data_IF_640425396201
#
_entry.id   IF_640425396201
#
_cell.length_a   1.000
_cell.length_b   1.000
_cell.length_c   1.000
_cell.angle_alpha   90.00
_cell.angle_beta   90.00
_cell.angle_gamma   90.00
#
_symmetry.space_group_name_H-M   'P 1'
#
loop_
_entity.id
_entity.type
_entity.pdbx_description
1 polymer ?
#
# COMPACT_ATOMS: atom_id res chain seq x y z
N UNK A 1 -2.08 -27.87 30.04
CA UNK A 1 -1.16 -26.99 30.56
C UNK A 1 -1.36 -26.82 28.95
N UNK A 2 -1.71 -25.10 28.85
CA UNK A 2 -1.83 -24.75 27.40
C UNK A 2 0.01 -24.51 27.08
N UNK A 3 0.22 -25.31 26.71
CA UNK A 3 1.67 -25.15 26.22
C UNK A 3 2.45 -24.37 24.82
N UNK A 4 1.17 -24.25 23.63
CA UNK A 4 0.95 -23.54 22.79
C UNK A 4 0.83 -22.26 21.57
N UNK A 5 0.90 -21.75 23.18
CA UNK A 5 0.23 -19.67 22.67
C UNK A 5 1.68 -18.90 21.81
N UNK A 6 1.64 -19.16 20.83
CA UNK A 6 2.79 -18.68 20.21
C UNK A 6 1.90 -18.23 18.51
N UNK A 7 2.31 -17.57 17.08
CA UNK A 7 2.19 -17.05 16.31
C UNK A 7 1.14 -18.10 15.64
N UNK A 8 1.28 -19.58 15.88
CA UNK A 8 0.48 -20.42 15.07
C UNK A 8 -0.51 -20.77 15.86
N UNK A 9 -0.98 -20.20 16.58
CA UNK A 9 -2.30 -20.39 17.83
C UNK A 9 -3.85 -20.68 16.42
N UNK A 10 -4.25 -21.59 16.76
CA UNK A 10 -5.65 -21.24 15.64
C UNK A 10 -7.02 -21.33 16.58
N UNK A 11 -6.97 -21.17 17.91
CA UNK A 11 -8.25 -21.04 18.64
C UNK A 11 -8.40 -22.43 19.80
N UNK A 12 -9.19 -21.67 20.31
CA UNK A 12 -9.72 -23.02 21.67
C UNK A 12 -11.42 -22.74 21.66
N UNK A 13 -12.13 -24.08 22.39
CA UNK A 13 -13.07 -24.12 22.38
C UNK A 13 -13.82 -22.90 23.14
N UNK A 14 -12.78 -22.63 24.31
CA UNK A 14 -12.96 -21.22 25.57
C UNK A 14 -12.34 -19.98 25.31
N UNK A 15 -12.90 -19.03 25.67
CA UNK A 15 -12.65 -17.21 25.70
C UNK A 15 -12.64 -17.05 23.69
N UNK A 16 -13.23 -17.53 22.60
CA UNK A 16 -13.80 -17.39 21.47
C UNK A 16 -15.43 -16.54 21.63
N UNK A 17 -14.95 -15.32 20.76
CA UNK A 17 -13.86 -14.73 20.09
C UNK A 17 -13.20 -13.62 21.20
N UNK A 18 -12.02 -13.38 21.37
CA UNK A 18 -11.05 -12.88 21.93
C UNK A 18 -11.15 -11.36 20.95
N UNK A 19 -11.12 -10.30 21.82
CA UNK A 19 -10.93 -8.68 21.58
C UNK A 19 -9.16 -8.39 22.08
N UNK A 20 -8.69 -8.42 20.86
CA UNK A 20 -6.94 -7.48 21.92
C UNK A 20 -7.41 -6.28 22.40
N UNK A 21 -6.98 -5.64 23.61
CA UNK A 21 -6.98 -4.48 24.34
C UNK A 21 -5.58 -3.34 23.66
N UNK A 22 -5.00 -4.07 23.25
CA UNK A 22 -3.41 -3.46 23.12
C UNK A 22 -3.46 -3.52 21.53
N UNK A 23 -3.65 -2.14 20.51
CA UNK A 23 -3.50 -1.97 19.26
C UNK A 23 -1.94 -2.93 18.79
N UNK A 24 -1.73 -2.93 17.64
CA UNK A 24 -0.59 -2.48 16.83
C UNK A 24 0.02 -1.12 16.27
N UNK A 25 1.12 -0.93 17.03
CA UNK A 25 1.05 0.48 16.37
C UNK A 25 2.13 0.88 15.63
N UNK A 26 2.13 1.68 14.61
CA UNK A 26 3.35 2.35 13.24
C UNK A 26 3.91 3.58 13.48
N UNK A 27 5.07 3.72 13.16
CA UNK A 27 5.45 5.49 12.81
C UNK A 27 5.37 5.37 11.11
N UNK A 28 4.71 6.73 10.91
CA UNK A 28 4.39 7.28 9.52
C UNK A 28 5.96 7.94 9.34
N UNK A 29 6.80 7.61 7.97
CA UNK A 29 7.98 7.90 7.44
C UNK A 29 7.36 9.55 6.52
N UNK A 30 5.88 9.47 5.34
CA UNK A 30 5.97 10.00 5.03
C UNK A 30 4.29 10.78 4.86
N UNK A 31 4.05 11.38 4.58
CA UNK A 31 2.45 12.33 4.69
C UNK A 31 1.93 13.11 3.74
N UNK A 32 0.88 13.05 3.32
CA UNK A 32 0.89 13.66 2.30
C UNK A 32 -0.71 14.69 2.80
N UNK A 33 -0.69 16.09 2.05
CA UNK A 33 -1.78 17.07 2.04
C UNK A 33 -2.81 16.06 1.66
N UNK A 34 -2.80 15.18 0.65
CA UNK A 34 -4.40 14.96 -0.36
C UNK A 34 -4.42 13.88 0.32
N UNK A 35 -5.50 13.56 0.57
CA UNK A 35 -6.35 12.22 0.89
C UNK A 35 -5.41 10.70 -0.57
N UNK A 36 -4.70 10.23 0.36
CA UNK A 36 -4.15 8.94 -0.52
C UNK A 36 -5.58 8.10 -0.41
N UNK A 37 -5.84 7.13 -1.37
CA UNK A 37 -7.17 6.04 -1.60
C UNK A 37 -6.38 4.61 -2.29
N UNK A 38 -5.74 4.77 -2.45
CA UNK A 38 -4.53 3.19 -2.87
C UNK A 38 -3.50 3.31 -2.82
N UNK A 39 -2.78 2.27 -2.51
CA UNK A 39 -1.60 1.92 -2.23
C UNK A 39 -0.74 0.54 -2.94
N UNK A 40 0.19 -0.01 -3.71
CA UNK A 40 0.14 -1.27 -4.45
C UNK A 40 2.36 -0.89 -3.85
N UNK A 41 3.05 -2.07 -3.70
CA UNK A 41 4.33 -2.14 -3.82
C UNK A 41 4.78 -2.86 -4.32
N UNK A 42 6.26 -2.74 -4.73
CA UNK A 42 7.30 -3.60 -5.68
C UNK A 42 8.59 -3.56 -4.88
N UNK A 43 9.24 -4.16 -5.57
CA UNK A 43 10.53 -4.16 -4.77
C UNK A 43 11.77 -4.44 -5.91
N UNK A 44 12.32 -3.34 -6.30
CA UNK A 44 13.23 -3.51 -7.41
C UNK A 44 14.39 -4.35 -6.54
N UNK A 45 15.74 -4.90 -7.62
CA UNK A 45 16.97 -5.31 -6.91
C UNK A 45 17.39 -4.30 -5.45
N UNK A 46 17.09 -3.55 -5.26
CA UNK A 46 17.98 -2.49 -3.90
C UNK A 46 16.84 -1.80 -3.25
N UNK A 47 15.69 -1.49 -4.03
CA UNK A 47 14.94 -0.32 -3.27
C UNK A 47 13.28 -0.89 -3.18
N UNK A 48 12.03 -1.00 -1.96
CA UNK A 48 11.02 -0.73 -2.49
C UNK A 48 10.80 0.29 -2.81
N UNK A 49 9.40 0.44 -4.02
CA UNK A 49 8.63 1.48 -5.04
C UNK A 49 7.51 1.05 -4.26
N UNK A 50 6.92 2.16 -3.77
CA UNK A 50 5.38 2.42 -3.09
C UNK A 50 5.24 3.52 -4.18
N UNK A 51 3.83 2.57 -4.96
CA UNK A 51 2.61 3.48 -5.75
C UNK A 51 1.57 4.15 -4.91
N UNK A 52 1.19 5.06 -5.06
CA UNK A 52 0.17 5.88 -3.42
C UNK A 52 -0.72 6.48 -5.30
N UNK A 53 -1.66 5.79 -4.98
CA UNK A 53 -3.02 6.36 -5.65
C UNK A 53 -4.11 7.53 -4.57
N UNK A 54 -4.67 9.04 -5.29
CA UNK A 54 -4.97 10.34 -4.63
C UNK A 54 -6.33 10.34 -4.84
N UNK A 55 -7.41 11.02 -4.05
CA UNK A 55 -7.94 11.18 -4.40
C UNK A 55 -8.89 12.05 -5.63
N UNK A 56 -7.35 12.87 -5.85
CA UNK A 56 -7.32 13.63 -6.90
C UNK A 56 -7.50 13.20 -8.69
N UNK A 57 -6.90 11.66 -8.19
CA UNK A 57 -6.46 11.27 -9.75
C UNK A 57 -4.94 10.80 -10.29
N UNK A 58 -4.14 11.19 -9.13
CA UNK A 58 -2.94 11.51 -9.32
C UNK A 58 -2.29 10.12 -8.47
N UNK A 59 -0.70 9.26 -8.87
CA UNK A 59 0.00 8.78 -9.04
C UNK A 59 1.25 8.83 -8.24
N UNK A 60 1.50 9.28 -7.24
CA UNK A 60 2.76 9.18 -6.20
C UNK A 60 3.86 7.81 -6.42
N UNK A 61 4.76 8.41 -6.69
CA UNK A 61 6.30 7.61 -6.94
C UNK A 61 7.01 7.29 -5.77
N UNK A 62 7.10 6.28 -4.68
CA UNK A 62 7.51 6.89 -3.12
C UNK A 62 8.45 5.66 -3.33
N UNK A 63 9.86 5.76 -3.13
CA UNK A 63 10.82 5.15 -2.96
C UNK A 63 11.14 4.93 -1.29
N UNK A 64 11.03 3.33 -0.95
CA UNK A 64 11.40 3.48 0.80
C UNK A 64 13.64 2.73 0.78
N UNK A 65 14.05 3.34 1.53
CA UNK A 65 15.30 3.30 1.21
C UNK A 65 15.70 2.64 3.00
N UNK A 66 14.40 3.30 3.85
CA UNK A 66 14.62 2.29 5.08
C UNK A 66 13.69 2.93 5.76
N UNK A 67 13.71 2.17 6.87
CA UNK A 67 12.61 1.96 8.06
C UNK A 67 12.20 4.04 8.42
N UNK A 68 13.16 4.46 8.37
CA UNK A 68 12.99 6.09 8.40
C UNK A 68 13.31 7.35 7.49
N UNK A 69 13.39 6.38 6.52
CA UNK A 69 13.55 7.79 4.99
C UNK A 69 13.09 7.18 4.06
N UNK A 70 11.84 8.03 3.09
CA UNK A 70 11.51 7.50 1.88
C UNK A 70 10.97 9.04 0.99
N UNK A 71 11.03 8.95 -0.03
CA UNK A 71 11.00 9.86 -0.82
C UNK A 71 10.00 9.88 -1.80
N UNK A 72 9.46 10.90 -2.01
CA UNK A 72 8.44 10.88 -3.14
C UNK A 72 9.29 11.69 -4.56
N UNK A 73 9.46 10.76 -5.70
CA UNK A 73 10.32 11.38 -6.57
C UNK A 73 9.73 11.66 -7.98
N UNK A 74 8.68 11.18 -7.86
CA UNK A 74 7.62 11.29 -9.29
C UNK A 74 5.93 11.47 -8.94
N UNK A 75 5.44 12.32 -9.58
CA UNK A 75 3.60 12.90 -9.41
C UNK A 75 3.03 12.58 -10.69
N UNK A 76 2.33 11.66 -10.85
CA UNK A 76 1.88 11.26 -12.90
C UNK A 76 0.33 11.75 -12.44
N UNK A 77 -0.36 12.59 -13.21
CA UNK A 77 -1.75 12.85 -13.54
C UNK A 77 -2.24 11.78 -14.06
N UNK A 78 -3.53 10.96 -13.44
CA UNK A 78 -3.85 9.56 -14.00
C UNK A 78 -4.92 9.82 -14.90
N UNK A 79 -5.82 10.56 -13.91
CA UNK A 79 -7.25 11.15 -14.57
C UNK A 79 -7.60 12.58 -13.79
N UNK A 80 -7.49 13.84 -13.72
CA UNK A 80 -7.47 14.91 -13.19
C UNK A 80 -9.24 14.97 -12.54
N UNK A 81 -9.06 15.29 -11.35
CA UNK A 81 -10.15 15.00 -10.14
C UNK A 81 -11.13 13.51 -10.04
N UNK A 82 -10.54 12.83 -10.33
CA UNK A 82 -11.14 11.41 -10.17
C UNK A 82 -10.19 10.64 -9.23
N UNK A 83 -10.81 10.14 -8.25
CA UNK A 83 -9.66 9.51 -7.32
C UNK A 83 -9.41 8.26 -7.99
N UNK A 84 -8.31 7.78 -7.67
CA UNK A 84 -7.57 6.42 -7.92
C UNK A 84 -8.47 5.38 -7.10
N UNK A 85 -8.94 4.21 -7.95
CA UNK A 85 -9.81 3.22 -7.18
C UNK A 85 -8.71 2.05 -6.32
N UNK A 86 -8.51 1.82 -5.36
CA UNK A 86 -8.11 0.90 -4.20
C UNK A 86 -7.08 -0.35 -5.11
N UNK A 87 -8.16 -0.90 -6.22
CA UNK A 87 -7.61 -1.99 -7.08
C UNK A 87 -6.76 -1.31 -7.88
N UNK A 88 -5.34 -1.13 -7.31
CA UNK A 88 -4.21 -1.11 -8.39
C UNK A 88 -3.46 -3.03 -8.04
N UNK A 89 -3.07 -3.27 -9.34
CA UNK A 89 -2.55 -4.15 -9.74
C UNK A 89 -1.20 -4.20 -10.68
N UNK A 90 -0.02 -4.95 -10.05
CA UNK A 90 0.69 -5.04 -11.18
C UNK A 90 0.45 -6.29 -12.17
N UNK A 91 0.94 -6.12 -13.27
CA UNK A 91 1.11 -7.25 -14.23
C UNK A 91 1.65 -8.74 -13.46
N UNK A 92 2.01 -9.51 -14.38
CA UNK A 92 2.30 -11.32 -13.96
C UNK A 92 4.27 -10.73 -13.38
N UNK A 93 4.70 -10.20 -14.89
CA UNK A 93 6.12 -9.88 -14.95
C UNK A 93 7.02 -8.43 -13.59
N UNK A 94 5.69 -7.69 -13.30
CA UNK A 94 6.07 -6.83 -12.20
C UNK A 94 6.52 -5.02 -13.14
N UNK A 95 5.84 -5.18 -14.44
CA UNK A 95 6.78 -4.71 -15.16
C UNK A 95 5.48 -3.22 -15.48
N UNK A 96 4.67 -3.80 -15.28
CA UNK A 96 3.52 -2.30 -15.38
C UNK A 96 2.40 -2.49 -14.60
N UNK A 97 1.76 -1.19 -14.26
CA UNK A 97 0.95 -0.86 -13.24
C UNK A 97 -0.45 -0.66 -13.41
N UNK A 98 -1.28 -1.17 -13.86
CA UNK A 98 -3.16 -0.65 -13.93
C UNK A 98 -3.45 -0.27 -12.60
N UNK A 99 -3.38 1.26 -12.96
CA UNK A 99 -4.23 2.19 -12.22
C UNK A 99 -5.87 2.28 -12.94
N UNK A 100 -6.80 2.34 -12.30
CA UNK A 100 -8.43 2.37 -12.51
C UNK A 100 -8.66 3.89 -11.59
N UNK A 101 -9.47 4.60 -12.35
CA UNK A 101 -10.28 5.94 -11.77
C UNK A 101 -12.17 4.86 -12.06
N UNK A 102 -12.31 6.42 -11.81
CA UNK A 102 -14.28 5.66 -11.87
C UNK A 102 -14.33 6.30 -13.55
N UNK A 103 -13.74 6.43 -14.59
CA UNK A 103 -14.11 6.15 -15.98
C UNK A 103 -12.94 5.74 -16.90
N UNK A 104 -11.64 5.40 -16.22
CA UNK A 104 -10.23 5.06 -17.06
C UNK A 104 -9.32 4.24 -15.99
N UNK A 105 -9.11 3.86 -17.70
CA UNK A 105 -7.85 2.58 -17.09
C UNK A 105 -6.75 2.56 -17.52
N UNK A 106 -5.09 3.14 -17.24
CA UNK A 106 -4.23 3.16 -17.41
C UNK A 106 -2.94 2.46 -17.08
N UNK A 107 -2.49 2.09 -18.01
CA UNK A 107 -0.69 0.98 -17.81
C UNK A 107 0.15 1.97 -17.96
N UNK A 108 0.62 2.78 -16.43
CA UNK A 108 1.48 3.01 -16.01
C UNK A 108 2.64 2.71 -15.44
N UNK A 109 3.52 2.23 -15.72
CA UNK A 109 5.07 2.15 -15.01
C UNK A 109 6.28 2.63 -16.11
N UNK A 110 7.00 3.27 -15.54
CA UNK A 110 8.57 3.77 -15.56
C UNK A 110 9.07 3.79 -14.14
N UNK A 111 9.13 2.89 -13.78
CA UNK A 111 10.16 2.51 -12.08
C UNK A 111 11.27 3.46 -12.43
#
# INVERSE_FOLDING_TARGET
RINDLNEDFCGMDVNTPLGGEQPVEGLAILTFPTRLTAVAATSTEVYTVVFLGTAEGHLKKVVIENQNNALEYDDIVVDQDSPVRQDMYFDKAGDHLYVMTSNKLTNNMES
#
